data_IF_224252713058
#
_entry.id   IF_224252713058
#
_cell.length_a   1.000
_cell.length_b   1.000
_cell.length_c   1.000
_cell.angle_alpha   90.00
_cell.angle_beta   90.00
_cell.angle_gamma   90.00
#
_symmetry.space_group_name_H-M   'P 1'
#
loop_
_entity.id
_entity.type
_entity.pdbx_description
1 polymer ?
#
# COMPACT_ATOMS: atom_id res chain seq x y z
N UNK A 1 -17.32 9.03 -18.05
CA UNK A 1 -15.44 9.26 -18.59
C UNK A 1 -16.12 10.82 -18.77
N UNK A 2 -17.50 11.64 -18.97
CA UNK A 2 -17.69 12.63 -19.15
C UNK A 2 -18.00 13.83 -18.22
N UNK A 3 -17.76 13.22 -16.66
CA UNK A 3 -18.31 13.77 -15.34
C UNK A 3 -16.95 14.30 -14.91
N UNK A 4 -15.82 13.73 -15.37
CA UNK A 4 -14.74 14.42 -14.83
C UNK A 4 -13.97 15.51 -15.48
N UNK A 5 -14.33 15.91 -16.85
CA UNK A 5 -14.07 17.63 -16.84
C UNK A 5 -14.90 18.41 -16.46
N UNK A 6 -15.86 18.46 -15.59
CA UNK A 6 -16.63 19.57 -14.83
C UNK A 6 -16.69 19.08 -13.67
N UNK A 7 -15.41 18.18 -13.28
CA UNK A 7 -16.11 18.15 -11.58
C UNK A 7 -14.66 18.81 -11.46
N UNK A 8 -15.07 20.23 -10.43
CA UNK A 8 -13.90 21.04 -9.97
C UNK A 8 -13.80 20.98 -8.55
N UNK A 9 -14.44 20.36 -8.02
CA UNK A 9 -14.99 20.03 -6.23
C UNK A 9 -14.09 19.73 -5.43
N UNK A 10 -12.86 19.71 -5.45
CA UNK A 10 -11.32 19.57 -4.83
C UNK A 10 -10.11 19.92 -5.62
N UNK A 11 -10.05 21.30 -4.99
CA UNK A 11 -9.17 22.34 -5.15
C UNK A 11 -8.91 22.46 -6.97
N UNK A 12 -10.20 22.66 -7.76
CA UNK A 12 -9.77 22.27 -9.17
C UNK A 12 -9.83 21.27 -10.17
N UNK A 13 -10.16 19.67 -8.79
CA UNK A 13 -9.72 19.01 -9.48
C UNK A 13 -11.18 18.05 -9.17
N UNK A 14 -11.06 16.71 -9.83
CA UNK A 14 -12.40 15.75 -9.91
C UNK A 14 -11.90 15.29 -8.23
N UNK A 15 -13.23 15.38 -7.48
CA UNK A 15 -13.42 14.71 -5.82
C UNK A 15 -12.90 13.05 -5.96
N UNK A 16 -12.68 12.66 -6.86
CA UNK A 16 -11.89 11.01 -7.31
C UNK A 16 -10.61 11.49 -7.00
N UNK A 17 -9.85 12.56 -7.05
CA UNK A 17 -8.80 12.68 -6.31
C UNK A 17 -8.61 12.74 -5.13
N UNK A 18 -9.82 13.31 -4.07
CA UNK A 18 -9.70 13.10 -2.83
C UNK A 18 -9.67 12.37 -2.22
N UNK A 19 -10.42 10.95 -2.52
CA UNK A 19 -10.56 9.72 -1.98
C UNK A 19 -9.28 9.03 -2.03
N UNK A 20 -9.03 9.22 -3.40
CA UNK A 20 -7.14 8.45 -3.67
C UNK A 20 -6.39 9.09 -3.16
N UNK A 21 -6.34 10.19 -2.47
CA UNK A 21 -5.29 10.96 -1.85
C UNK A 21 -5.52 10.70 -0.44
N UNK A 22 -6.87 10.23 0.40
CA UNK A 22 -7.02 9.78 1.64
C UNK A 22 -6.83 8.39 1.66
N UNK A 23 -6.80 7.57 0.88
CA UNK A 23 -6.10 6.19 0.86
C UNK A 23 -5.12 6.50 0.51
N UNK A 24 -4.44 7.17 -0.34
CA UNK A 24 -2.83 7.14 -0.20
C UNK A 24 -2.15 7.89 1.39
N UNK A 25 -2.96 8.74 1.92
CA UNK A 25 -2.64 9.35 2.81
C UNK A 25 -2.31 8.18 4.05
N UNK A 26 -3.51 7.43 4.22
CA UNK A 26 -3.96 6.31 5.04
C UNK A 26 -2.92 5.18 4.95
N UNK A 27 -2.61 4.62 3.73
CA UNK A 27 -1.83 4.09 3.60
C UNK A 27 -0.23 4.34 4.01
N UNK A 28 -0.06 5.18 3.45
CA UNK A 28 1.58 5.93 3.96
C UNK A 28 1.35 5.69 5.69
N UNK A 29 0.44 6.60 6.46
CA UNK A 29 0.46 6.35 7.64
C UNK A 29 0.79 4.94 8.15
N UNK A 30 -0.03 4.08 7.53
CA UNK A 30 -0.46 2.62 8.26
C UNK A 30 1.24 2.51 7.81
N UNK A 31 1.85 2.29 6.21
CA UNK A 31 3.00 1.54 6.40
C UNK A 31 4.33 2.20 6.63
N UNK A 32 4.40 3.56 7.55
CA UNK A 32 5.76 3.80 8.25
C UNK A 32 5.54 3.75 9.34
N UNK A 33 4.11 3.80 10.01
CA UNK A 33 4.44 3.44 11.48
C UNK A 33 4.18 1.74 11.78
N UNK A 34 3.95 1.32 10.83
CA UNK A 34 4.21 -0.29 10.91
C UNK A 34 5.71 -0.79 11.12
N UNK A 35 6.43 -0.13 9.79
CA UNK A 35 7.79 -0.32 9.49
C UNK A 35 8.69 0.63 10.55
N UNK A 36 8.35 1.51 11.65
CA UNK A 36 8.98 1.80 12.59
C UNK A 36 8.79 0.31 13.53
N UNK A 37 7.75 0.49 13.95
CA UNK A 37 7.58 -0.36 15.11
C UNK A 37 8.08 -2.00 14.73
N UNK A 38 8.21 -2.57 13.39
CA UNK A 38 8.56 -3.79 13.33
C UNK A 38 9.89 -4.38 13.38
N UNK A 39 10.99 -3.65 13.33
CA UNK A 39 12.26 -3.68 13.78
C UNK A 39 12.18 -3.97 15.42
N UNK A 40 11.80 -3.08 16.40
CA UNK A 40 11.59 -3.34 17.45
C UNK A 40 10.68 -4.70 17.77
N UNK A 41 9.40 -5.08 17.17
CA UNK A 41 9.12 -6.26 17.55
C UNK A 41 10.04 -7.54 17.48
N UNK A 42 10.51 -7.52 16.48
CA UNK A 42 11.49 -8.37 15.98
C UNK A 42 12.69 -8.74 16.76
N UNK A 43 13.32 -7.76 17.30
CA UNK A 43 14.78 -7.89 18.01
C UNK A 43 14.72 -7.89 19.46
N UNK A 44 13.61 -6.74 20.17
CA UNK A 44 13.03 -7.04 21.33
C UNK A 44 12.78 -8.15 22.25
N UNK A 45 13.51 -8.57 23.31
CA UNK A 45 13.64 -9.88 24.04
C UNK A 45 11.72 -10.11 24.26
N UNK A 46 11.88 -11.54 24.40
CA UNK A 46 10.34 -12.31 24.12
C UNK A 46 10.11 -11.96 25.63
N UNK A 47 10.38 -11.54 26.69
CA UNK A 47 9.82 -10.91 27.62
C UNK A 47 9.44 -9.44 27.74
N UNK A 48 9.52 -8.77 27.19
CA UNK A 48 9.44 -7.67 26.41
C UNK A 48 8.21 -7.41 25.26
N UNK A 49 7.28 -8.17 24.69
CA UNK A 49 6.63 -8.69 24.11
C UNK A 49 7.03 -8.68 22.60
N UNK A 50 8.61 -8.94 21.95
CA UNK A 50 9.24 -9.24 21.09
C UNK A 50 9.37 -10.74 20.55
N UNK A 51 9.88 -10.38 19.24
CA UNK A 51 10.14 -12.15 19.12
C UNK A 51 11.24 -12.46 19.74
N UNK A 52 13.11 -11.53 19.98
CA UNK A 52 13.56 -12.24 20.44
C UNK A 52 14.89 -12.44 19.41
N UNK A 53 14.94 -12.32 18.06
CA UNK A 53 16.03 -12.15 17.13
C UNK A 53 16.71 -11.29 17.08
N UNK A 54 18.33 -11.88 16.36
CA UNK A 54 19.10 -10.57 16.36
C UNK A 54 18.76 -9.38 15.31
N UNK A 55 19.61 -8.41 15.69
CA UNK A 55 19.39 -7.37 15.03
C UNK A 55 19.50 -7.34 13.62
N UNK A 56 20.58 -8.23 13.59
CA UNK A 56 21.37 -8.17 11.56
C UNK A 56 19.79 -8.93 11.50
N UNK A 57 19.39 -9.84 11.98
CA UNK A 57 17.62 -10.83 11.17
C UNK A 57 16.78 -9.70 10.91
N UNK A 58 16.37 -8.86 11.80
CA UNK A 58 15.38 -7.82 11.86
C UNK A 58 15.71 -7.04 10.84
N UNK A 59 16.81 -6.65 10.52
CA UNK A 59 16.96 -5.12 9.42
C UNK A 59 17.34 -6.53 8.02
N UNK A 60 17.74 -8.05 7.97
CA UNK A 60 17.08 -8.84 6.90
C UNK A 60 15.92 -8.57 6.54
N UNK A 61 15.03 -8.66 7.70
CA UNK A 61 13.22 -8.75 7.62
C UNK A 61 12.31 -8.03 6.82
N UNK A 62 13.31 -6.75 7.25
CA UNK A 62 13.16 -5.18 6.82
C UNK A 62 13.10 -5.19 5.56
N UNK A 63 14.51 -5.21 5.24
CA UNK A 63 15.17 -5.22 3.82
C UNK A 63 14.16 -5.83 3.02
N UNK A 64 13.56 -7.28 3.19
CA UNK A 64 12.97 -8.34 2.42
C UNK A 64 11.82 -7.70 2.19
N UNK A 65 10.90 -7.46 3.18
CA UNK A 65 9.42 -6.73 3.06
C UNK A 65 9.75 -5.10 2.19
N UNK A 66 10.79 -4.29 2.05
CA UNK A 66 10.92 -3.33 1.18
C UNK A 66 10.93 -3.62 -0.56
N UNK A 67 11.68 -4.91 -0.58
CA UNK A 67 11.75 -5.65 -1.47
C UNK A 67 10.63 -6.28 -2.48
N UNK A 68 10.20 -7.13 -1.34
CA UNK A 68 8.62 -7.18 -1.43
C UNK A 68 7.52 -6.36 -1.89
N UNK A 69 7.21 -5.09 -1.39
CA UNK A 69 6.73 -4.12 -1.96
C UNK A 69 6.91 -3.47 -3.14
N UNK A 70 8.30 -3.53 -3.92
CA UNK A 70 8.73 -3.17 -5.03
C UNK A 70 8.33 -4.13 -6.01
N UNK A 71 8.81 -4.97 -5.80
CA UNK A 71 8.48 -6.89 -6.66
C UNK A 71 6.91 -6.47 -6.97
N UNK A 72 6.25 -6.31 -6.10
CA UNK A 72 4.25 -6.28 -5.61
C UNK A 72 3.90 -5.23 -6.80
N UNK A 73 4.90 -4.04 -6.43
CA UNK A 73 4.25 -3.01 -7.51
C UNK A 73 4.07 -3.28 -9.22
N UNK A 74 5.27 -3.80 -9.31
CA UNK A 74 5.30 -4.43 -11.15
C UNK A 74 4.18 -5.33 -10.95
N UNK A 75 3.88 -6.46 -10.05
CA UNK A 75 3.41 -7.85 -10.22
C UNK A 75 2.20 -6.82 -10.62
N UNK A 76 1.45 -5.92 -9.63
CA UNK A 76 0.16 -5.28 -9.57
C UNK A 76 -0.35 -4.48 -9.93
N UNK A 77 1.19 -3.86 -10.92
CA UNK A 77 0.36 -3.09 -11.88
C UNK A 77 0.25 -3.86 -13.07
N UNK A 78 0.77 -4.76 -13.47
CA UNK A 78 0.32 -6.05 -14.60
C UNK A 78 -0.87 -6.22 -14.34
N UNK A 79 -1.61 -7.15 -13.19
CA UNK A 79 -2.57 -7.19 -12.46
C UNK A 79 -3.90 -6.33 -13.25
N UNK A 80 -3.59 -5.51 -12.40
CA UNK A 80 -4.35 -4.14 -13.13
C UNK A 80 -4.85 -3.91 -14.56
N UNK A 81 -3.57 -4.34 -15.02
CA UNK A 81 -3.34 -3.68 -17.03
C UNK A 81 -4.48 -4.81 -17.52
N UNK A 82 -4.05 -6.22 -17.09
CA UNK A 82 -4.49 -7.41 -18.02
C UNK A 82 -5.52 -7.88 -17.59
N UNK A 83 -6.41 -7.99 -16.26
CA UNK A 83 -6.63 -8.90 -15.22
C UNK A 83 -7.80 -8.60 -15.23
N UNK A 84 -7.94 -7.43 -13.82
CA UNK A 84 -9.12 -7.39 -13.23
C UNK A 84 -9.72 -5.82 -13.03
N UNK A 85 -8.62 -4.59 -14.11
CA UNK A 85 -8.25 -3.54 -14.15
C UNK A 85 -8.58 -3.01 -12.39
N UNK A 86 -8.62 -1.28 -13.12
CA UNK A 86 -7.84 -0.99 -12.35
C UNK A 86 -8.97 -0.37 -10.51
N UNK A 87 -10.18 -0.42 -10.27
CA UNK A 87 -10.62 -0.13 -9.52
C UNK A 87 -10.59 -1.27 -8.46
N UNK A 88 -10.90 -2.32 -9.42
CA UNK A 88 -11.02 -4.07 -8.23
C UNK A 88 -9.34 -4.63 -8.01
N UNK A 89 -8.83 -3.97 -8.81
CA UNK A 89 -7.79 -4.14 -8.04
C UNK A 89 -7.28 -3.39 -6.94
N UNK A 90 -7.18 -2.10 -6.89
CA UNK A 90 -7.27 -1.30 -5.92
C UNK A 90 -7.75 -1.36 -4.80
N UNK A 91 -9.27 -2.02 -4.89
CA UNK A 91 -10.16 -2.61 -3.67
C UNK A 91 -9.64 -4.05 -3.00
N UNK A 92 -9.07 -5.12 -4.38
CA UNK A 92 -8.11 -5.82 -3.60
C UNK A 92 -6.74 -5.91 -3.01
N UNK A 93 -6.38 -4.93 -3.34
CA UNK A 93 -5.38 -4.20 -2.67
C UNK A 93 -5.26 -3.81 -1.51
N UNK A 94 -6.40 -2.98 -0.82
CA UNK A 94 -6.80 -2.27 0.43
C UNK A 94 -6.99 -3.92 1.22
N UNK A 95 -8.04 -4.54 0.74
CA UNK A 95 -8.55 -5.94 1.75
C UNK A 95 -7.37 -6.43 2.15
N UNK A 96 -6.31 -6.64 0.75
CA UNK A 96 -4.89 -7.47 1.48
C UNK A 96 -4.07 -6.97 2.43
N UNK A 97 -3.92 -5.53 2.47
CA UNK A 97 -3.17 -4.66 3.55
C UNK A 97 -4.22 -4.41 5.33
N UNK A 98 -5.72 -4.44 5.29
CA UNK A 98 -6.22 -4.89 5.76
C UNK A 98 -6.20 -6.40 6.86
N UNK A 99 -6.67 -7.45 5.69
CA UNK A 99 -5.78 -8.59 6.65
C UNK A 99 -4.59 -8.90 7.18
N UNK A 100 -3.86 -8.09 6.20
CA UNK A 100 -2.16 -8.09 6.96
C UNK A 100 -2.18 -7.64 8.04
N UNK A 101 -2.55 -6.34 8.62
CA UNK A 101 -2.79 -5.99 9.55
C UNK A 101 -3.19 -6.77 10.92
N UNK A 102 -4.72 -7.19 10.43
CA UNK A 102 -4.85 -8.03 11.25
C UNK A 102 -4.49 -9.12 11.68
N UNK A 103 -3.62 -9.86 10.87
CA UNK A 103 -2.54 -10.97 11.40
C UNK A 103 -1.90 -10.52 11.86
N UNK A 104 -1.07 -9.18 12.01
CA UNK A 104 -0.07 -8.27 13.20
C UNK A 104 -0.64 -8.40 13.78
N UNK A 105 -1.51 -7.95 13.78
CA UNK A 105 -2.26 -7.55 15.36
C UNK A 105 -3.18 -9.23 16.31
N UNK A 106 -3.16 -9.99 15.51
CA UNK A 106 -3.87 -10.69 16.13
C UNK A 106 -3.35 -12.50 16.17
N UNK A 107 -2.54 -12.61 15.65
CA UNK A 107 -1.46 -13.46 15.09
C UNK A 107 -0.45 -13.78 15.93
N UNK A 108 -0.01 -13.95 17.12
CA UNK A 108 1.35 -14.14 17.67
C UNK A 108 2.34 -14.40 17.00
N UNK A 109 3.30 -13.97 17.21
CA UNK A 109 4.73 -14.72 17.00
C UNK A 109 5.06 -14.62 15.20
N UNK A 110 6.12 -15.30 15.23
CA UNK A 110 7.02 -15.28 13.58
C UNK A 110 6.02 -15.79 12.66
N UNK A 111 4.92 -16.33 12.74
CA UNK A 111 3.75 -16.97 11.85
C UNK A 111 2.82 -15.49 11.43
N UNK A 112 2.12 -15.04 12.36
CA UNK A 112 1.40 -13.82 12.21
C UNK A 112 2.19 -13.11 11.62
N UNK A 113 3.79 -12.73 11.78
CA UNK A 113 4.65 -11.86 11.37
C UNK A 113 5.05 -12.04 9.68
N UNK A 114 5.10 -13.26 9.33
CA UNK A 114 5.09 -13.71 8.36
C UNK A 114 4.00 -12.95 7.04
N UNK A 115 2.90 -14.04 7.14
CA UNK A 115 1.38 -13.38 6.63
C UNK A 115 1.31 -11.78 6.51
N UNK A 116 1.51 -11.13 7.79
CA UNK A 116 1.37 -9.88 7.75
C UNK A 116 2.07 -9.26 6.89
N UNK A 117 3.17 -9.43 6.69
CA UNK A 117 4.62 -8.97 6.30
C UNK A 117 3.86 -9.25 4.51
N UNK A 118 4.02 -10.53 4.10
CA UNK A 118 3.70 -10.50 2.93
C UNK A 118 2.38 -9.96 2.30
N UNK A 119 1.08 -9.96 3.13
CA UNK A 119 -0.19 -9.49 2.49
C UNK A 119 0.07 -7.75 2.66
N UNK A 120 0.85 -7.45 3.77
CA UNK A 120 0.78 -5.75 3.47
C UNK A 120 1.62 -5.77 2.06
N UNK A 121 2.78 -6.33 2.44
CA UNK A 121 4.08 -6.11 1.18
C UNK A 121 3.15 -6.14 -0.19
N UNK A 122 2.28 -7.09 -0.36
CA UNK A 122 2.00 -7.31 -1.57
C UNK A 122 0.51 -6.14 -2.18
N UNK A 123 0.12 -6.12 -1.00
CA UNK A 123 -1.39 -4.85 -0.91
C UNK A 123 -0.22 -3.46 -1.27
N UNK A 124 0.45 -3.03 -0.30
CA UNK A 124 0.98 -1.80 -0.65
C UNK A 124 1.69 -1.47 -1.81
N UNK A 125 2.34 -2.61 -2.19
CA UNK A 125 3.39 -2.65 -3.33
C UNK A 125 1.85 -2.55 -4.61
N UNK A 126 1.28 -3.52 -4.91
CA UNK A 126 -0.38 -3.23 -5.97
C UNK A 126 -1.11 -2.11 -5.21
N UNK A 127 -1.03 -1.46 -4.39
CA UNK A 127 -2.36 -0.61 -4.51
C UNK A 127 -1.11 0.96 -5.32
N UNK A 128 -0.09 0.81 -4.21
CA UNK A 128 0.79 2.14 -5.11
C UNK A 128 1.04 2.57 -7.02
N UNK A 129 1.30 1.19 -7.10
CA UNK A 129 0.76 1.09 -8.69
C UNK A 129 -0.38 0.99 -9.22
N UNK A 130 -1.20 0.54 -8.93
CA UNK A 130 -2.61 0.74 -9.34
C UNK A 130 -3.22 2.36 -9.23
N UNK A 131 -3.11 3.36 -7.81
CA UNK A 131 -3.56 4.50 -7.49
C UNK A 131 -2.57 5.56 -8.91
N UNK A 132 -1.53 5.35 -9.05
CA UNK A 132 -1.03 6.42 -9.92
C UNK A 132 -1.82 5.94 -11.85
N UNK A 133 -2.18 4.96 -11.80
CA UNK A 133 -3.20 4.38 -12.93
C UNK A 133 -4.48 4.90 -13.23
N UNK A 134 -5.35 4.78 -11.43
CA UNK A 134 -6.54 5.69 -11.60
C UNK A 134 -6.42 7.05 -11.70
N UNK A 135 -5.11 7.51 -11.34
CA UNK A 135 -5.04 9.03 -11.50
C UNK A 135 -4.87 9.41 -12.68
N UNK A 136 -4.47 8.64 -13.80
CA UNK A 136 -4.12 9.13 -15.12
C UNK A 136 -5.12 8.95 -15.98
N UNK A 137 -6.52 8.09 -15.41
CA UNK A 137 -7.72 7.71 -16.24
C UNK A 137 -8.57 8.93 -15.64
N UNK A 138 -8.39 9.43 -14.52
CA UNK A 138 -9.10 10.72 -14.18
C UNK A 138 -9.16 12.05 -15.25
N UNK A 139 -8.02 11.72 -15.82
CA UNK A 139 -7.60 12.84 -16.72
C UNK A 139 -7.74 12.62 -18.34
N UNK A 140 -7.97 13.75 -19.22
CA UNK A 140 -7.77 13.37 -20.53
C UNK A 140 -5.99 14.10 -20.89
N UNK A 141 -5.40 13.13 -21.56
CA UNK A 141 -3.92 13.36 -21.99
C UNK A 141 -3.75 14.59 -22.46
N UNK A 142 -5.16 15.54 -22.79
CA UNK A 142 -4.23 17.33 -23.00
C UNK A 142 -5.42 17.58 -22.01
N UNK A 143 -5.63 17.31 -20.90
CA UNK A 143 -6.06 18.39 -19.46
C UNK A 143 -4.30 18.66 -18.85
N UNK A 144 -4.46 20.19 -18.76
CA UNK A 144 -2.89 20.49 -18.30
C UNK A 144 -2.92 20.17 -16.41
N UNK A 145 -3.67 19.81 -16.22
CA UNK A 145 -4.56 19.58 -14.54
C UNK A 145 -3.58 18.40 -14.36
N UNK A 146 -3.32 17.40 -15.11
CA UNK A 146 -2.75 15.97 -14.89
C UNK A 146 -2.30 16.31 -14.56
N UNK A 147 -0.65 16.75 -15.20
CA UNK A 147 0.27 16.73 -15.03
C UNK A 147 0.59 17.27 -12.97
N UNK A 148 -0.17 18.29 -12.70
CA UNK A 148 -0.74 18.57 -11.22
C UNK A 148 -1.34 17.56 -10.03
N UNK A 149 -1.83 17.00 -10.51
CA UNK A 149 -2.62 15.92 -9.95
C UNK A 149 -1.24 14.71 -9.23
N UNK A 150 -0.41 14.52 -9.84
CA UNK A 150 0.71 13.18 -9.61
C UNK A 150 1.28 13.83 -8.92
#
# INVERSE_FOLDING_TARGET
MALADSDRRFFGHPLGLANLSGIELWERFSFYGMQGLLAYYIYYAVGDGGLGYSQEIAASIVGAYGGLVYASAILGGWVSDRLLGAERTLFGAAVMIMLGHLSLALVPGAIGLGIGLVLVGVGAGTLKATTSTVVGDMYRRTDDRRDAAF
#
